data_IF_533064273029
#
_entry.id   IF_533064273029
#
_cell.length_a   1.000
_cell.length_b   1.000
_cell.length_c   1.000
_cell.angle_alpha   90.00
_cell.angle_beta   90.00
_cell.angle_gamma   90.00
#
_symmetry.space_group_name_H-M   'P 1'
#
loop_
_entity.id
_entity.type
_entity.pdbx_description
1 polymer ?
#
# COMPACT_ATOMS: atom_id res chain seq x y z
N UNK A 1 48.59 5.09 30.91
CA UNK A 1 47.97 3.70 30.59
C UNK A 1 46.85 4.34 29.75
N UNK A 2 46.83 3.96 28.17
CA UNK A 2 46.17 4.21 27.81
C UNK A 2 44.20 3.53 27.51
N UNK A 3 43.62 4.49 27.94
CA UNK A 3 41.77 3.70 27.80
C UNK A 3 41.79 3.86 26.10
N UNK A 4 41.13 2.46 26.45
CA UNK A 4 40.21 2.19 25.03
C UNK A 4 39.04 3.16 24.62
N UNK A 5 39.81 3.92 22.76
CA UNK A 5 38.40 4.69 22.34
C UNK A 5 37.29 3.77 22.04
N UNK A 6 36.05 3.77 22.74
CA UNK A 6 35.04 3.02 22.26
C UNK A 6 34.41 3.93 21.61
N UNK A 7 34.81 3.01 19.81
CA UNK A 7 34.11 3.75 18.61
C UNK A 7 32.83 3.36 18.83
N UNK A 8 31.95 4.20 18.83
CA UNK A 8 30.52 4.25 18.65
C UNK A 8 30.16 4.25 17.32
N UNK A 9 29.38 2.61 16.99
CA UNK A 9 29.57 1.95 15.47
C UNK A 9 28.30 2.64 14.73
N UNK A 10 28.06 3.40 13.69
CA UNK A 10 26.87 4.38 13.29
C UNK A 10 25.72 3.08 13.31
N UNK A 11 24.22 3.92 13.66
CA UNK A 11 23.47 3.02 13.84
C UNK A 11 23.02 2.44 12.63
N UNK A 12 22.90 2.87 11.60
CA UNK A 12 22.44 2.42 9.89
C UNK A 12 23.36 1.11 9.88
N UNK A 13 24.61 0.51 10.19
CA UNK A 13 25.25 -0.61 9.85
C UNK A 13 24.71 -1.56 11.06
N UNK A 14 24.59 -1.29 12.10
CA UNK A 14 23.91 -2.18 12.87
C UNK A 14 22.60 -2.46 12.40
N UNK A 15 21.97 -1.53 12.05
CA UNK A 15 20.41 -2.14 11.69
C UNK A 15 20.37 -2.67 10.24
N UNK A 16 21.54 -2.88 9.60
CA UNK A 16 21.66 -3.80 8.65
C UNK A 16 22.10 -5.18 8.82
N UNK A 17 22.94 -5.16 9.78
CA UNK A 17 23.24 -6.47 10.44
C UNK A 17 22.44 -7.32 10.99
N UNK A 18 21.67 -6.81 12.49
CA UNK A 18 20.31 -6.90 12.54
C UNK A 18 19.27 -7.64 11.86
N UNK A 19 19.10 -6.93 10.75
CA UNK A 19 17.74 -7.58 9.46
C UNK A 19 18.69 -8.76 9.01
N UNK A 20 20.07 -8.68 8.76
CA UNK A 20 20.79 -10.26 8.23
C UNK A 20 20.72 -10.78 8.83
N UNK A 21 20.71 -10.91 10.47
CA UNK A 21 20.63 -11.58 11.50
C UNK A 21 18.78 -12.37 11.62
N UNK A 22 17.96 -11.89 11.47
CA UNK A 22 16.63 -11.87 11.34
C UNK A 22 16.49 -13.01 10.43
N UNK A 23 16.97 -12.61 9.29
CA UNK A 23 16.74 -13.13 7.83
C UNK A 23 16.95 -14.55 8.16
N UNK A 24 18.72 -14.38 8.37
CA UNK A 24 19.39 -16.14 8.92
C UNK A 24 18.25 -16.49 9.53
N UNK A 25 18.38 -16.31 11.04
CA UNK A 25 17.28 -16.73 12.34
C UNK A 25 15.43 -17.22 11.86
N UNK A 26 14.94 -16.68 11.14
CA UNK A 26 13.85 -17.24 10.46
C UNK A 26 13.93 -17.82 9.66
N UNK A 27 15.27 -18.19 8.80
CA UNK A 27 15.76 -19.53 8.00
C UNK A 27 15.37 -20.69 8.81
N UNK A 28 16.47 -20.55 9.90
CA UNK A 28 16.65 -21.77 10.89
C UNK A 28 15.96 -22.19 11.53
N UNK A 29 14.40 -21.28 11.75
CA UNK A 29 13.89 -21.70 12.45
C UNK A 29 12.35 -22.33 11.78
N UNK A 30 12.41 -21.29 10.56
CA UNK A 30 11.97 -22.43 9.55
C UNK A 30 11.93 -24.24 9.16
N UNK A 31 13.30 -24.01 9.27
CA UNK A 31 14.14 -25.60 8.51
C UNK A 31 13.88 -26.34 9.87
N UNK A 32 14.35 -25.95 11.04
CA UNK A 32 13.44 -26.44 12.62
C UNK A 32 12.49 -26.98 12.81
N UNK A 33 11.62 -25.81 12.28
CA UNK A 33 10.23 -26.42 12.14
C UNK A 33 9.53 -27.62 11.31
N UNK A 34 10.19 -27.48 10.24
CA UNK A 34 9.79 -28.21 8.97
C UNK A 34 10.44 -29.74 9.55
N UNK A 35 11.78 -30.00 10.24
CA UNK A 35 11.93 -31.18 11.13
C UNK A 35 11.63 -31.27 12.28
N UNK A 36 10.46 -30.86 12.92
CA UNK A 36 9.75 -30.77 13.70
C UNK A 36 8.35 -31.57 13.73
N UNK A 37 8.06 -30.71 12.85
CA UNK A 37 6.96 -31.36 11.80
C UNK A 37 7.27 -32.80 11.47
N UNK A 38 8.72 -33.46 11.08
CA UNK A 38 8.55 -34.59 9.52
C UNK A 38 8.63 -35.56 11.40
N UNK A 39 9.18 -34.90 12.70
CA UNK A 39 9.39 -36.07 13.57
C UNK A 39 8.28 -36.48 14.04
N UNK A 40 7.12 -35.43 14.85
CA UNK A 40 6.19 -35.35 15.19
C UNK A 40 5.14 -36.69 13.86
N UNK A 41 5.06 -36.36 12.83
CA UNK A 41 4.52 -37.45 11.63
C UNK A 41 4.93 -38.53 12.21
N UNK A 42 6.71 -39.00 12.27
CA UNK A 42 6.71 -40.22 12.41
C UNK A 42 6.66 -40.77 13.76
N UNK A 43 6.71 -40.28 14.46
CA UNK A 43 6.34 -40.40 16.24
C UNK A 43 4.85 -40.76 16.27
N UNK A 44 3.70 -40.07 15.55
CA UNK A 44 2.47 -40.05 15.39
C UNK A 44 2.38 -41.89 14.76
N UNK A 45 2.59 -42.33 13.74
CA UNK A 45 2.85 -43.17 13.28
C UNK A 45 3.20 -44.75 13.97
N UNK A 46 4.06 -44.49 14.61
CA UNK A 46 4.77 -45.49 15.91
C UNK A 46 3.78 -45.62 17.20
N UNK A 47 3.32 -44.66 17.61
CA UNK A 47 2.42 -44.69 19.01
C UNK A 47 1.02 -45.34 19.12
N UNK A 48 -0.18 -45.11 18.01
CA UNK A 48 -1.42 -44.76 17.84
C UNK A 48 -1.89 -46.18 18.05
N UNK A 49 -2.10 -46.19 18.96
CA UNK A 49 -3.33 -47.46 19.51
C UNK A 49 -4.12 -47.15 20.80
N UNK A 50 -4.44 -46.35 20.59
CA UNK A 50 -5.62 -45.68 21.78
C UNK A 50 -6.62 -44.66 21.37
N UNK A 51 -7.89 -45.49 20.42
CA UNK A 51 -8.67 -44.95 20.00
C UNK A 51 -8.97 -43.34 19.58
N UNK A 52 -7.85 -43.15 19.09
CA UNK A 52 -8.17 -41.65 18.34
C UNK A 52 -7.45 -40.15 19.12
N UNK A 53 -7.94 -40.74 20.21
CA UNK A 53 -7.91 -39.52 21.46
C UNK A 53 -6.71 -38.73 21.28
N UNK A 54 -5.54 -38.98 21.67
CA UNK A 54 -4.14 -38.39 21.16
C UNK A 54 -3.83 -37.95 19.96
N UNK A 55 -4.54 -38.25 19.14
CA UNK A 55 -4.55 -37.69 17.81
C UNK A 55 -5.30 -36.35 17.16
N UNK A 56 -6.91 -36.60 18.27
CA UNK A 56 -7.45 -35.30 17.91
C UNK A 56 -6.80 -34.06 19.29
N UNK A 57 -6.53 -34.29 20.20
CA UNK A 57 -5.38 -33.61 21.35
C UNK A 57 -4.98 -32.70 20.32
N UNK A 58 -3.81 -33.82 20.02
CA UNK A 58 -2.59 -33.06 19.17
C UNK A 58 -3.54 -32.44 17.70
N UNK A 59 -3.78 -32.78 17.10
CA UNK A 59 -4.48 -31.91 15.79
C UNK A 59 -5.16 -30.68 16.25
N UNK A 60 -6.03 -30.82 17.87
CA UNK A 60 -5.96 -29.11 18.00
C UNK A 60 -5.15 -28.27 18.25
N UNK A 61 -3.97 -29.07 18.92
CA UNK A 61 -2.59 -28.09 19.27
C UNK A 61 -2.18 -27.61 17.65
N UNK A 62 -2.14 -28.65 17.03
CA UNK A 62 -1.50 -28.05 15.35
C UNK A 62 -2.39 -26.88 14.70
N UNK A 63 -4.19 -26.97 15.33
CA UNK A 63 -5.12 -26.10 14.62
C UNK A 63 -4.58 -24.89 15.41
N UNK A 64 -4.42 -24.58 16.70
CA UNK A 64 -4.51 -23.10 17.34
C UNK A 64 -2.88 -23.23 16.92
N UNK A 65 -1.92 -23.60 16.73
CA UNK A 65 -0.91 -23.13 16.42
C UNK A 65 -0.23 -22.86 15.19
N UNK A 66 -1.33 -23.21 13.98
CA UNK A 66 -1.62 -22.61 12.36
C UNK A 66 -2.39 -21.57 12.61
N UNK A 67 -3.13 -21.64 13.19
CA UNK A 67 -4.42 -19.82 13.51
C UNK A 67 -3.30 -19.11 14.21
N UNK A 68 -2.38 -19.28 15.13
CA UNK A 68 -1.74 -18.36 15.45
C UNK A 68 -1.12 -17.71 14.60
N UNK A 69 -0.06 -18.85 14.23
CA UNK A 69 0.67 -18.34 12.75
C UNK A 69 0.12 -17.41 11.97
N UNK A 70 -0.97 -17.83 11.32
CA UNK A 70 -1.82 -16.78 10.38
C UNK A 70 -2.08 -15.46 10.91
N UNK A 71 -2.39 -15.12 12.43
CA UNK A 71 -2.70 -14.19 12.80
C UNK A 71 -1.69 -13.12 13.07
N UNK A 72 -0.52 -13.70 13.48
CA UNK A 72 0.40 -13.30 13.79
C UNK A 72 1.11 -12.34 11.98
N UNK A 73 1.25 -13.27 10.79
CA UNK A 73 1.32 -12.95 9.94
C UNK A 73 0.60 -11.90 8.97
N UNK A 74 -1.02 -11.77 9.62
CA UNK A 74 -1.73 -10.97 9.12
C UNK A 74 -1.71 -9.30 10.17
N UNK A 75 -1.06 -9.54 11.19
CA UNK A 75 -0.32 -8.36 12.22
C UNK A 75 0.64 -7.95 11.57
N UNK A 76 1.24 -8.74 11.03
CA UNK A 76 2.65 -8.06 10.27
C UNK A 76 2.36 -7.72 9.28
N UNK A 77 1.55 -7.29 8.34
CA UNK A 77 0.80 -7.21 7.05
C UNK A 77 0.15 -5.52 7.61
N UNK A 78 -0.23 -4.96 8.40
CA UNK A 78 -1.40 -4.08 8.70
C UNK A 78 -0.87 -3.03 9.43
N UNK A 79 0.30 -1.93 8.69
CA UNK A 79 0.31 -0.83 9.26
C UNK A 79 -0.84 0.25 8.30
N UNK A 80 -1.69 0.00 7.62
CA UNK A 80 -2.74 0.46 7.52
C UNK A 80 -3.92 0.11 7.13
N UNK A 81 -4.27 -0.67 7.32
CA UNK A 81 -5.84 -1.14 6.92
C UNK A 81 -6.65 -0.81 8.00
N UNK A 82 -8.07 -0.42 7.21
CA UNK A 82 -9.40 -0.16 7.97
C UNK A 82 -10.18 -1.22 9.61
N UNK A 83 -10.09 -0.97 10.45
CA UNK A 83 -10.29 -1.53 11.25
C UNK A 83 -11.86 -2.17 11.26
N UNK A 84 -12.60 -2.16 10.64
CA UNK A 84 -13.58 -3.19 10.27
C UNK A 84 -13.05 -4.23 9.51
N UNK A 85 -11.90 -4.38 8.73
CA UNK A 85 -11.58 -5.42 8.04
C UNK A 85 -10.73 -5.82 8.78
N UNK A 86 -9.86 -5.10 9.53
CA UNK A 86 -9.41 -6.13 10.98
C UNK A 86 -9.95 -6.96 11.37
N UNK A 87 -10.98 -6.35 11.85
CA UNK A 87 -12.64 -6.74 12.67
C UNK A 87 -12.99 -8.65 11.94
N UNK A 88 -13.78 -7.91 10.48
CA UNK A 88 -14.11 -9.15 9.64
C UNK A 88 -12.90 -10.20 9.29
N UNK A 89 -11.68 -10.13 9.36
CA UNK A 89 -10.72 -10.90 9.27
C UNK A 89 -10.52 -11.54 10.47
N UNK A 90 -10.28 -11.02 11.41
CA UNK A 90 -10.58 -11.58 13.08
C UNK A 90 -11.54 -12.30 13.31
N UNK A 91 -12.93 -12.17 12.99
CA UNK A 91 -13.93 -12.98 13.04
C UNK A 91 -13.91 -14.11 12.39
N UNK A 92 -13.72 -14.09 11.19
CA UNK A 92 -13.25 -15.13 9.74
C UNK A 92 -12.62 -16.37 10.20
N UNK A 93 -11.10 -15.94 10.95
CA UNK A 93 -10.54 -16.45 11.78
C UNK A 93 -11.01 -17.21 12.87
N UNK A 94 -11.65 -16.69 13.82
CA UNK A 94 -12.29 -17.51 14.80
C UNK A 94 -13.81 -18.64 14.29
N UNK A 95 -14.17 -18.34 13.27
CA UNK A 95 -15.04 -18.91 12.50
C UNK A 95 -14.45 -20.19 12.08
N UNK A 96 -13.41 -19.84 11.33
CA UNK A 96 -12.54 -21.23 11.25
C UNK A 96 -11.86 -22.51 11.89
N UNK A 97 -11.41 -21.34 13.02
CA UNK A 97 -10.79 -22.77 14.23
C UNK A 97 -11.94 -23.59 15.05
N UNK A 98 -13.19 -22.41 15.15
CA UNK A 98 -14.35 -23.10 15.70
C UNK A 98 -14.80 -24.77 14.73
N UNK A 99 -15.11 -24.05 13.29
CA UNK A 99 -15.06 -25.36 12.36
C UNK A 99 -14.10 -26.47 12.58
N UNK A 100 -12.58 -26.18 12.63
CA UNK A 100 -11.51 -27.11 12.62
C UNK A 100 -12.28 -27.90 14.10
N UNK A 101 -11.98 -26.77 15.00
CA UNK A 101 -12.58 -27.94 16.18
C UNK A 101 -13.55 -28.51 16.56
N UNK A 102 -14.41 -28.28 15.63
CA UNK A 102 -15.85 -28.98 15.34
C UNK A 102 -15.56 -30.25 14.81
N UNK A 103 -14.47 -30.08 13.80
CA UNK A 103 -14.33 -31.34 12.76
C UNK A 103 -13.31 -32.08 13.47
N UNK A 104 -12.21 -32.03 14.24
CA UNK A 104 -11.53 -32.71 14.85
C UNK A 104 -12.32 -33.54 15.92
N UNK A 105 -13.39 -33.02 16.54
CA UNK A 105 -14.29 -33.59 17.72
C UNK A 105 -15.26 -34.81 17.07
N UNK A 106 -15.69 -34.51 16.05
CA UNK A 106 -17.24 -34.98 15.72
C UNK A 106 -16.07 -36.62 15.42
N UNK A 107 -17.18 -37.58 15.60
CA UNK A 107 -16.87 -39.12 16.05
C UNK A 107 -16.88 -39.47 13.97
N UNK A 108 -16.06 -40.38 14.25
CA UNK A 108 -15.47 -40.87 12.61
C UNK A 108 -16.32 -42.17 12.42
N UNK A 109 -16.82 -42.23 11.20
CA UNK A 109 -17.69 -43.19 10.92
C UNK A 109 -16.22 -43.95 10.50
N UNK A 110 -16.27 -45.49 10.76
CA UNK A 110 -14.69 -46.44 10.29
C UNK A 110 -14.18 -46.31 9.16
N UNK A 111 -14.13 -45.32 8.16
CA UNK A 111 -13.82 -45.15 6.79
C UNK A 111 -12.35 -44.67 6.76
N UNK A 112 -11.49 -45.38 5.88
CA UNK A 112 -10.42 -45.43 5.89
C UNK A 112 -10.26 -43.32 5.05
N UNK A 113 -10.47 -43.03 4.74
CA UNK A 113 -10.42 -41.96 3.83
C UNK A 113 -11.16 -40.56 4.48
N UNK A 114 -11.69 -40.20 6.00
CA UNK A 114 -12.54 -39.72 6.42
C UNK A 114 -11.92 -38.07 6.64
N UNK A 115 -10.41 -38.79 7.01
CA UNK A 115 -9.08 -37.45 7.60
C UNK A 115 -9.05 -36.36 6.25
N UNK A 116 -8.59 -37.16 5.31
CA UNK A 116 -8.22 -36.25 3.85
C UNK A 116 -9.81 -35.36 3.71
N UNK A 117 -10.81 -35.88 3.75
CA UNK A 117 -12.24 -35.26 3.15
C UNK A 117 -12.65 -34.27 4.17
N UNK A 118 -12.57 -34.09 5.55
CA UNK A 118 -12.72 -33.54 6.89
C UNK A 118 -11.32 -32.28 6.56
N UNK A 119 -10.28 -32.60 6.11
CA UNK A 119 -9.04 -31.12 5.87
C UNK A 119 -9.41 -30.77 5.13
N UNK A 120 -10.06 -31.35 3.71
CA UNK A 120 -10.00 -30.66 2.52
C UNK A 120 -11.81 -29.53 2.58
N UNK A 121 -12.66 -29.61 3.06
CA UNK A 121 -13.95 -29.23 4.10
C UNK A 121 -13.16 -28.48 4.52
N UNK A 122 -12.53 -28.28 5.35
CA UNK A 122 -11.77 -27.09 6.07
C UNK A 122 -11.02 -25.99 5.56
N UNK A 123 -10.19 -26.82 4.30
CA UNK A 123 -9.79 -25.75 3.02
C UNK A 123 -10.77 -24.79 2.62
N UNK A 124 -11.66 -25.79 2.08
CA UNK A 124 -13.28 -24.82 1.56
C UNK A 124 -13.84 -24.24 2.39
N UNK A 125 -13.86 -24.31 3.54
CA UNK A 125 -14.39 -23.43 4.62
C UNK A 125 -13.74 -22.09 4.49
N UNK A 126 -12.12 -22.14 4.57
CA UNK A 126 -11.38 -20.98 4.80
C UNK A 126 -11.68 -20.43 3.79
N UNK A 127 -11.33 -21.18 2.35
CA UNK A 127 -11.43 -20.82 0.86
C UNK A 127 -12.44 -19.89 0.73
N UNK A 128 -14.21 -20.19 1.44
CA UNK A 128 -15.23 -19.23 1.29
C UNK A 128 -15.14 -18.70 1.72
N UNK A 129 -14.70 -18.30 3.59
CA UNK A 129 -14.28 -17.10 3.98
C UNK A 129 -13.62 -16.11 3.53
N UNK A 130 -12.49 -16.55 3.24
CA UNK A 130 -11.57 -15.64 2.35
C UNK A 130 -11.91 -15.51 1.05
N UNK A 131 -12.87 -16.01 0.43
CA UNK A 131 -13.72 -15.03 -1.43
C UNK A 131 -14.42 -14.61 -0.64
N UNK A 132 -15.27 -14.30 0.60
CA UNK A 132 -16.43 -13.31 1.07
C UNK A 132 -15.42 -12.49 1.83
N UNK A 133 -14.33 -12.22 2.24
CA UNK A 133 -13.55 -10.93 2.75
C UNK A 133 -12.96 -10.16 1.37
N UNK A 134 -12.70 -11.03 0.76
CA UNK A 134 -11.85 -10.86 -0.67
C UNK A 134 -13.40 -9.38 -1.28
N UNK A 135 -14.31 -10.26 -1.77
CA UNK A 135 -15.45 -9.92 -2.53
C UNK A 135 -15.85 -8.55 -1.21
N UNK A 136 -15.89 -8.44 -0.01
CA UNK A 136 -15.98 -7.21 0.65
C UNK A 136 -15.43 -6.43 0.15
N UNK A 137 -13.54 -6.65 0.26
CA UNK A 137 -12.53 -5.70 0.41
C UNK A 137 -12.70 -4.97 -1.43
N UNK A 138 -13.21 -5.99 -2.33
CA UNK A 138 -13.21 -5.24 -3.78
C UNK A 138 -14.40 -4.55 -3.77
N UNK A 139 -15.42 -4.69 -3.28
CA UNK A 139 -16.61 -4.20 -3.32
C UNK A 139 -17.14 -3.37 -2.96
N UNK A 140 -16.25 -2.78 -1.80
CA UNK A 140 -16.51 -1.19 -0.57
C UNK A 140 -16.35 -0.29 -1.07
N UNK A 141 -14.58 -0.23 -1.52
CA UNK A 141 -14.40 0.67 -2.77
C UNK A 141 -15.27 1.02 -4.04
N UNK A 142 -16.33 0.26 -5.14
CA UNK A 142 -16.52 0.25 -5.84
C UNK A 142 -18.35 1.09 -5.17
N UNK A 143 -19.01 0.81 -4.12
CA UNK A 143 -19.79 1.34 -3.42
C UNK A 143 -19.57 2.91 -3.15
N UNK A 144 -18.56 2.92 -2.55
CA UNK A 144 -18.13 4.37 -1.84
C UNK A 144 -17.66 5.19 -3.01
N UNK A 145 -17.78 5.06 -4.22
CA UNK A 145 -17.74 6.28 -5.53
C UNK A 145 -18.74 7.14 -5.47
N UNK A 146 -19.79 6.78 -5.87
CA UNK A 146 -21.06 7.29 -5.21
C UNK A 146 -22.14 6.80 -4.76
N UNK A 147 -22.24 7.78 -3.60
CA UNK A 147 -22.79 7.43 -2.18
C UNK A 147 -24.40 8.31 -2.42
N UNK A 148 -25.72 6.59 -2.91
CA UNK A 148 -26.78 7.30 -3.02
C UNK A 148 -27.55 6.31 -1.96
N UNK A 149 -28.77 6.52 -1.62
CA UNK A 149 -29.96 6.14 -0.40
C UNK A 149 -30.29 4.45 -1.23
N UNK A 150 -30.45 4.59 -3.02
CA UNK A 150 -30.46 3.73 -4.05
C UNK A 150 -29.21 2.13 -3.78
N UNK A 151 -27.70 3.07 -4.11
CA UNK A 151 -26.66 2.26 -3.65
C UNK A 151 -26.68 1.93 -2.30
N UNK A 152 -26.54 2.67 -1.18
CA UNK A 152 -26.53 2.11 -0.13
C UNK A 152 -27.21 1.45 0.16
N UNK A 153 -28.87 0.64 0.05
CA UNK A 153 -29.22 -0.17 -0.29
C UNK A 153 -29.14 -1.68 -0.97
N UNK A 154 -28.45 -0.95 -2.23
CA UNK A 154 -27.80 -2.48 -2.73
C UNK A 154 -26.67 -3.09 -2.28
N UNK A 155 -25.70 -1.99 -1.77
CA UNK A 155 -24.71 -2.43 -1.06
C UNK A 155 -25.07 -3.15 0.22
N UNK A 156 -25.70 -2.78 1.39
CA UNK A 156 -26.16 -3.45 2.03
C UNK A 156 -26.63 -5.03 2.06
N UNK A 157 -28.15 -5.04 1.01
CA UNK A 157 -28.39 -6.18 0.49
C UNK A 157 -27.58 -7.36 -0.02
N UNK A 158 -26.11 -6.76 -0.67
CA UNK A 158 -25.47 -7.71 -1.12
C UNK A 158 -24.74 -8.09 -0.28
N UNK A 159 -24.58 -7.57 0.59
CA UNK A 159 -23.83 -7.81 2.09
C UNK A 159 -24.52 -8.84 3.14
N UNK A 160 -25.70 -8.55 3.18
CA UNK A 160 -26.41 -9.59 3.90
C UNK A 160 -26.91 -10.86 2.68
N UNK A 161 -26.93 -10.72 1.72
CA UNK A 161 -27.45 -11.80 0.81
C UNK A 161 -25.64 -12.72 1.10
N UNK A 162 -24.65 -12.50 0.54
CA UNK A 162 -23.52 -13.09 0.75
C UNK A 162 -23.03 -13.56 2.27
N UNK A 163 -23.47 -12.84 2.95
CA UNK A 163 -23.58 -13.38 4.76
C UNK A 163 -24.14 -14.41 4.80
N UNK A 164 -25.14 -14.64 4.50
CA UNK A 164 -26.47 -15.63 4.34
C UNK A 164 -25.74 -16.95 3.49
N UNK A 165 -24.97 -16.60 2.00
CA UNK A 165 -24.78 -17.96 1.62
C UNK A 165 -23.89 -18.44 2.37
N UNK A 166 -22.56 -17.68 2.71
CA UNK A 166 -21.43 -18.18 3.75
C UNK A 166 -21.98 -18.79 4.69
N UNK A 167 -22.81 -18.53 5.19
CA UNK A 167 -23.25 -19.06 6.79
C UNK A 167 -23.56 -20.22 6.16
N UNK A 168 -24.71 -20.68 4.81
CA UNK A 168 -25.29 -22.02 5.00
C UNK A 168 -24.37 -22.76 4.02
N UNK A 169 -23.18 -22.55 3.66
CA UNK A 169 -22.22 -23.01 2.51
C UNK A 169 -20.82 -23.66 4.17
N UNK A 170 -21.06 -22.76 5.05
CA UNK A 170 -19.87 -23.34 6.15
C UNK A 170 -20.80 -24.35 7.19
N UNK A 171 -22.60 -24.13 7.35
CA UNK A 171 -22.78 -25.04 7.91
C UNK A 171 -23.26 -26.61 7.81
N UNK A 172 -22.88 -26.24 5.84
CA UNK A 172 -23.50 -27.56 4.98
C UNK A 172 -22.10 -28.78 5.05
N UNK A 173 -20.66 -27.67 4.78
CA UNK A 173 -19.44 -28.06 4.67
C UNK A 173 -19.22 -28.47 6.52
N UNK A 174 -19.52 -28.13 7.64
CA UNK A 174 -19.31 -28.53 8.89
C UNK A 174 -20.21 -29.72 9.18
N UNK A 175 -21.41 -29.80 8.50
CA UNK A 175 -22.17 -31.01 8.92
C UNK A 175 -22.90 -31.94 7.89
N UNK A 176 -21.88 -32.38 7.02
CA UNK A 176 -22.09 -32.91 5.44
C UNK A 176 -23.18 -33.91 6.03
N UNK A 177 -22.96 -35.01 6.67
CA UNK A 177 -23.45 -36.33 6.72
C UNK A 177 -24.85 -36.43 8.40
N UNK A 178 -25.04 -35.07 9.08
CA UNK A 178 -25.36 -35.17 10.08
C UNK A 178 -27.00 -34.69 9.97
N UNK A 179 -26.88 -33.70 8.62
CA UNK A 179 -28.36 -33.33 8.45
C UNK A 179 -28.79 -33.72 6.91
N UNK A 180 -30.14 -34.12 6.34
CA UNK A 180 -30.74 -34.29 4.78
C UNK A 180 -31.06 -32.17 4.41
N UNK A 181 -29.74 -32.71 3.47
CA UNK A 181 -30.16 -31.11 3.09
C UNK A 181 -31.10 -31.33 1.71
N UNK A 182 -32.42 -31.18 2.06
CA UNK A 182 -33.45 -31.16 0.96
C UNK A 182 -32.84 -30.43 -0.13
N UNK A 183 -33.97 -30.57 -1.30
CA UNK A 183 -33.97 -29.31 -2.23
C UNK A 183 -34.54 -27.89 -2.14
N UNK A 184 -34.75 -27.48 -0.89
CA UNK A 184 -35.44 -26.47 -0.95
C UNK A 184 -34.00 -25.26 -0.07
N UNK A 185 -32.98 -26.23 0.45
CA UNK A 185 -31.97 -26.11 0.86
C UNK A 185 -30.81 -25.09 -0.53
N UNK A 186 -30.78 -26.16 -1.28
CA UNK A 186 -29.87 -25.99 -2.42
C UNK A 186 -30.38 -24.99 -3.60
N UNK A 187 -31.40 -24.42 -3.44
CA UNK A 187 -32.52 -23.54 -3.92
C UNK A 187 -32.19 -22.38 -3.10
N UNK A 188 -32.01 -22.29 -1.82
CA UNK A 188 -31.87 -21.00 -1.39
C UNK A 188 -30.53 -20.71 -1.54
N UNK A 189 -29.29 -21.56 -1.52
CA UNK A 189 -27.81 -21.61 -1.60
C UNK A 189 -27.94 -20.60 -3.03
N UNK A 190 -28.70 -21.12 -3.91
CA UNK A 190 -28.37 -20.90 -5.45
C UNK A 190 -28.97 -19.48 -5.65
N UNK A 191 -30.46 -19.48 -4.86
CA UNK A 191 -31.18 -17.89 -5.24
C UNK A 191 -29.92 -16.95 -4.74
N UNK A 192 -29.18 -17.25 -3.43
CA UNK A 192 -28.71 -16.35 -2.72
C UNK A 192 -27.49 -15.98 -3.18
N UNK A 193 -26.86 -17.03 -4.37
CA UNK A 193 -24.89 -17.18 -5.27
C UNK A 193 -26.11 -15.79 -6.44
N UNK A 194 -27.16 -16.53 -6.95
CA UNK A 194 -27.57 -15.45 -8.08
C UNK A 194 -27.55 -14.06 -7.62
N UNK A 195 -28.44 -14.12 -6.83
CA UNK A 195 -28.78 -12.64 -5.88
C UNK A 195 -27.48 -11.43 -5.76
N UNK A 196 -26.30 -12.20 -4.94
CA UNK A 196 -25.21 -11.60 -4.47
C UNK A 196 -24.91 -11.40 -5.48
N UNK A 197 -24.16 -12.28 -6.99
CA UNK A 197 -23.31 -11.98 -8.34
C UNK A 197 -24.41 -10.72 -9.07
N UNK A 198 -25.32 -11.15 -8.87
CA UNK A 198 -26.20 -9.76 -9.54
C UNK A 198 -26.06 -8.34 -8.51
N UNK A 199 -26.32 -8.50 -7.59
CA UNK A 199 -25.64 -7.19 -6.54
C UNK A 199 -24.53 -6.90 -6.95
N UNK A 200 -23.55 -7.68 -6.83
CA UNK A 200 -21.98 -7.55 -7.43
C UNK A 200 -21.96 -6.56 -8.69
N UNK A 201 -22.47 -6.79 -10.01
CA UNK A 201 -22.24 -6.09 -11.23
C UNK A 201 -23.48 -4.91 -11.02
N UNK A 202 -24.08 -4.66 -10.28
CA UNK A 202 -25.22 -3.53 -10.32
C UNK A 202 -24.11 -2.19 -10.37
N UNK A 203 -23.35 -2.57 -8.83
CA UNK A 203 -22.89 -0.94 -8.65
C UNK A 203 -21.57 -0.89 -9.39
N UNK A 204 -20.65 -1.57 -9.88
CA UNK A 204 -19.60 -0.82 -11.21
C UNK A 204 -20.97 -0.26 -12.18
N UNK A 205 -21.79 -1.11 -12.96
CA UNK A 205 -22.66 -0.40 -13.84
C UNK A 205 -23.58 0.64 -13.35
N UNK A 206 -23.96 0.83 -12.40
CA UNK A 206 -24.48 2.51 -12.05
C UNK A 206 -23.38 3.23 -11.98
N UNK A 207 -22.43 2.68 -11.21
CA UNK A 207 -20.96 3.69 -11.18
C UNK A 207 -20.46 4.03 -12.42
N UNK A 208 -20.61 3.26 -13.47
CA UNK A 208 -20.35 3.73 -14.79
C UNK A 208 -21.42 4.45 -15.61
N UNK A 209 -22.30 4.40 -15.62
CA UNK A 209 -23.41 5.30 -15.89
C UNK A 209 -23.61 6.98 -15.35
N UNK A 210 -23.36 6.68 -13.79
CA UNK A 210 -23.45 8.42 -13.20
C UNK A 210 -22.01 8.88 -13.25
N UNK A 211 -20.65 8.34 -13.55
CA UNK A 211 -19.40 8.92 -13.73
C UNK A 211 -19.70 10.03 -14.41
N UNK A 212 -19.03 10.91 -13.98
CA UNK A 212 -19.16 12.33 -14.36
C UNK A 212 -18.51 12.12 -15.70
N UNK A 213 -18.98 12.47 -16.74
CA UNK A 213 -18.19 12.49 -18.21
C UNK A 213 -17.21 13.85 -17.96
N UNK A 214 -15.36 12.93 -17.40
CA UNK A 214 -14.53 14.16 -17.42
C UNK A 214 -14.72 14.71 -18.38
N UNK A 215 -14.61 16.04 -18.51
CA UNK A 215 -15.13 17.30 -19.64
C UNK A 215 -13.70 17.29 -20.49
N UNK A 216 -13.48 17.29 -21.48
CA UNK A 216 -12.78 16.59 -22.58
C UNK A 216 -11.30 17.54 -22.11
N UNK A 217 -11.20 18.49 -22.02
CA UNK A 217 -10.41 19.75 -21.29
C UNK A 217 -10.07 18.95 -20.54
N UNK A 218 -10.10 18.41 -19.03
CA UNK A 218 -9.58 18.32 -17.90
C UNK A 218 -8.55 16.88 -18.43
N UNK A 219 -8.71 16.38 -18.95
CA UNK A 219 -7.88 15.24 -19.62
C UNK A 219 -6.42 15.43 -20.90
N UNK A 220 -7.34 16.96 -21.58
CA UNK A 220 -6.08 17.27 -22.16
C UNK A 220 -5.55 18.23 -21.75
N UNK A 221 -5.79 18.95 -20.22
CA UNK A 221 -5.30 19.53 -19.33
C UNK A 221 -4.02 18.56 -18.25
N UNK A 222 -4.81 17.46 -18.30
CA UNK A 222 -3.83 16.72 -17.29
C UNK A 222 -2.67 16.18 -18.32
N UNK A 223 -2.80 15.78 -19.70
CA UNK A 223 -1.91 15.13 -20.49
C UNK A 223 -0.75 16.29 -20.83
N UNK A 224 -1.62 17.61 -20.92
CA UNK A 224 -0.70 18.93 -21.01
C UNK A 224 0.12 19.39 -19.61
N UNK A 225 0.00 18.93 -18.49
CA UNK A 225 0.58 19.06 -17.74
C UNK A 225 1.58 18.23 -17.50
N UNK A 226 1.62 17.18 -17.89
CA UNK A 226 2.83 16.24 -17.75
C UNK A 226 3.90 16.25 -19.26
N UNK A 227 3.53 17.20 -19.74
CA UNK A 227 4.62 17.73 -21.22
C UNK A 227 4.76 19.43 -20.88
N UNK A 228 4.18 19.82 -19.72
CA UNK A 228 4.94 21.76 -19.56
C UNK A 228 6.24 21.24 -18.68
N UNK A 229 7.16 20.53 -18.63
CA UNK A 229 8.45 21.42 -18.78
C UNK A 229 8.96 22.61 -19.20
N UNK A 230 8.77 23.86 -19.25
CA UNK A 230 8.85 25.00 -19.57
C UNK A 230 10.34 24.55 -20.34
N UNK A 231 10.35 25.00 -21.57
CA UNK A 231 11.82 24.23 -21.87
C UNK A 231 12.98 25.49 -21.26
N UNK A 232 13.74 24.83 -20.49
CA UNK A 232 15.08 25.36 -19.85
C UNK A 232 15.98 26.57 -20.85
N UNK A 233 16.21 27.64 -20.29
CA UNK A 233 17.23 28.36 -21.05
C UNK A 233 18.00 27.79 -20.61
N UNK A 234 19.06 27.41 -21.94
CA UNK A 234 20.68 27.18 -22.16
C UNK A 234 21.16 27.71 -21.17
N UNK A 235 22.30 27.07 -20.57
CA UNK A 235 23.67 27.34 -20.01
C UNK A 235 25.00 26.98 -20.30
N UNK A 236 25.83 27.87 -20.33
CA UNK A 236 27.33 26.87 -20.53
C UNK A 236 27.89 26.13 -20.08
N UNK A 237 28.71 25.98 -20.37
CA UNK A 237 28.88 23.86 -19.90
C UNK A 237 29.66 23.68 -18.27
N UNK A 238 29.13 24.92 -17.92
CA UNK A 238 29.04 24.85 -16.12
C UNK A 238 27.94 24.63 -15.58
N UNK A 239 27.22 24.33 -16.74
CA UNK A 239 25.55 24.29 -16.35
C UNK A 239 24.60 24.92 -15.06
N UNK A 240 25.08 26.30 -14.95
CA UNK A 240 24.73 26.85 -13.75
C UNK A 240 24.30 28.62 -14.78
N UNK A 241 25.28 28.89 -15.64
CA UNK A 241 25.54 30.57 -16.00
C UNK A 241 24.56 30.31 -17.50
N UNK A 242 23.42 31.32 -16.86
CA UNK A 242 22.63 30.91 -18.50
C UNK A 242 23.58 31.46 -19.57
N UNK A 243 23.11 31.25 -21.11
CA UNK A 243 23.33 31.83 -22.28
C UNK A 243 22.91 33.31 -22.17
N UNK A 244 23.19 34.22 -22.74
CA UNK A 244 23.51 35.31 -23.34
C UNK A 244 22.09 35.52 -24.06
N UNK A 245 21.00 36.39 -24.01
CA UNK A 245 20.30 36.81 -24.97
C UNK A 245 20.64 37.63 -26.04
N UNK A 246 20.35 37.01 -27.40
CA UNK A 246 20.36 37.73 -28.92
C UNK A 246 19.17 39.06 -28.98
N UNK A 247 19.21 40.09 -29.45
CA UNK A 247 18.35 41.20 -29.89
C UNK A 247 16.86 40.33 -29.90
N UNK A 248 16.98 39.06 -30.84
CA UNK A 248 16.05 38.31 -31.30
C UNK A 248 15.23 37.50 -30.63
N UNK A 249 15.96 37.06 -29.42
CA UNK A 249 15.20 36.60 -28.11
C UNK A 249 15.98 34.83 -27.95
N UNK A 250 16.95 35.05 -29.37
CA UNK A 250 17.18 33.73 -29.10
C UNK A 250 18.62 33.04 -27.75
N UNK A 251 19.03 31.91 -27.63
CA UNK A 251 20.42 32.11 -27.12
C UNK A 251 21.56 32.60 -27.78
N UNK A 252 22.67 33.01 -27.26
CA UNK A 252 23.75 33.31 -27.78
C UNK A 252 24.98 31.69 -27.78
N UNK A 253 24.34 30.99 -28.69
CA UNK A 253 25.08 29.39 -28.70
C UNK A 253 26.89 29.99 -29.21
N UNK A 254 26.86 31.06 -30.15
CA UNK A 254 28.74 31.10 -29.84
C UNK A 254 28.70 31.76 -28.59
N UNK A 255 28.35 32.28 -27.88
CA UNK A 255 28.76 32.25 -26.67
C UNK A 255 29.19 31.10 -25.99
N UNK A 256 28.32 29.86 -26.38
CA UNK A 256 28.85 28.46 -25.23
C UNK A 256 30.34 27.60 -25.62
N UNK A 257 30.43 28.25 -26.91
CA UNK A 257 31.47 28.07 -27.76
C UNK A 257 33.27 28.92 -26.96
N UNK A 258 32.94 29.84 -27.07
CA UNK A 258 33.84 31.01 -26.97
C UNK A 258 34.16 31.47 -25.39
N UNK A 259 33.38 31.21 -24.92
CA UNK A 259 33.31 31.56 -23.31
C UNK A 259 32.41 33.06 -23.27
N UNK A 260 32.32 33.52 -24.16
CA UNK A 260 32.43 35.04 -23.91
C UNK A 260 31.32 35.89 -25.05
N UNK A 261 30.44 36.52 -24.29
CA UNK A 261 29.21 37.27 -25.16
C UNK A 261 29.86 37.86 -26.81
N UNK A 262 29.30 37.18 -27.40
CA UNK A 262 29.24 37.70 -28.77
C UNK A 262 29.51 39.52 -28.90
N UNK A 263 29.99 39.91 -29.70
CA UNK A 263 30.22 41.53 -29.56
C UNK A 263 29.05 42.12 -30.58
N UNK A 264 27.78 42.43 -29.81
CA UNK A 264 26.56 43.04 -30.48
C UNK A 264 26.96 44.60 -31.08
N UNK A 265 26.64 44.21 -32.77
CA UNK A 265 26.84 45.86 -32.98
C UNK A 265 25.80 47.23 -32.29
N UNK A 266 27.23 48.02 -31.58
CA UNK A 266 25.73 48.95 -31.02
C UNK A 266 25.32 50.09 -31.88
N UNK A 267 24.13 49.90 -31.87
CA UNK A 267 23.01 50.31 -32.27
C UNK A 267 22.77 51.39 -31.17
N UNK A 268 22.83 52.53 -31.55
CA UNK A 268 22.53 53.49 -30.49
C UNK A 268 21.15 53.11 -30.56
N UNK A 269 21.02 53.44 -29.06
CA UNK A 269 19.23 52.66 -28.50
C UNK A 269 18.99 54.62 -28.45
N UNK A 270 17.17 54.60 -29.05
CA UNK A 270 16.21 55.86 -28.80
C UNK A 270 15.92 55.40 -27.47
N UNK A 271 15.70 56.79 -26.68
CA UNK A 271 15.50 57.09 -25.28
C UNK A 271 14.37 56.26 -25.41
N UNK A 272 13.93 55.75 -23.94
CA UNK A 272 12.55 54.97 -23.91
C UNK A 272 11.95 56.03 -23.33
N UNK A 273 10.56 55.98 -23.52
CA UNK A 273 9.57 57.08 -23.01
C UNK A 273 9.19 56.60 -21.08
N UNK A 274 9.49 57.24 -20.12
CA UNK A 274 8.98 56.73 -18.91
C UNK A 274 7.95 55.85 -18.57
N UNK A 275 8.17 55.29 -17.65
CA UNK A 275 6.86 54.13 -17.61
C UNK A 275 5.66 54.83 -16.54
N UNK A 276 4.59 54.88 -17.67
CA UNK A 276 3.26 55.52 -16.49
C UNK A 276 2.58 54.28 -15.72
N UNK A 277 2.59 55.22 -14.93
CA UNK A 277 2.03 54.27 -13.84
C UNK A 277 0.77 53.76 -13.52
N UNK A 278 0.67 52.77 -13.11
CA UNK A 278 -0.59 51.59 -13.39
C UNK A 278 -1.27 51.81 -12.00
N UNK A 279 -3.08 51.91 -11.79
CA UNK A 279 -3.96 52.09 -10.89
C UNK A 279 -4.03 51.24 -9.77
N UNK A 280 -3.37 51.44 -8.48
CA UNK A 280 -3.52 50.89 -7.28
C UNK A 280 -5.03 51.12 -6.92
N UNK A 281 -5.55 50.34 -6.48
CA UNK A 281 -6.65 50.11 -5.92
C UNK A 281 -6.55 50.14 -4.92
N UNK A 282 -7.58 50.87 -3.63
CA UNK A 282 -7.17 51.38 -1.99
C UNK A 282 -7.30 49.72 -1.21
N UNK A 283 -6.70 49.77 -0.64
CA UNK A 283 -6.49 48.99 0.63
C UNK A 283 -7.59 49.76 1.83
N UNK A 284 -8.62 49.09 2.25
CA UNK A 284 -9.77 48.82 3.27
C UNK A 284 -8.92 49.58 4.97
N UNK A 285 -8.54 50.81 5.60
CA UNK A 285 -8.28 50.98 6.51
C UNK A 285 -8.68 50.03 7.92
N UNK A 286 -7.74 49.76 8.66
CA UNK A 286 -8.05 49.07 9.96
C UNK A 286 -7.90 49.94 11.02
N UNK A 287 -8.82 50.37 11.82
CA UNK A 287 -8.38 51.26 13.19
C UNK A 287 -7.41 50.82 14.27
N UNK A 288 -6.99 52.16 14.53
CA UNK A 288 -5.98 52.27 15.38
C UNK A 288 -6.36 52.03 17.07
N UNK A 289 -5.61 52.35 17.98
CA UNK A 289 -5.44 51.25 18.85
C UNK A 289 -5.95 51.60 20.44
N UNK A 290 -6.00 50.12 21.12
CA UNK A 290 -6.05 50.28 22.42
C UNK A 290 -4.76 49.56 23.11
N UNK A 291 -4.42 50.67 24.47
CA UNK A 291 -3.23 50.88 25.50
C UNK A 291 -3.40 49.68 26.13
N UNK A 292 -2.48 49.32 26.63
CA UNK A 292 -1.69 48.88 27.99
C UNK A 292 -1.20 47.44 28.29
N UNK A 293 -0.20 46.91 29.02
CA UNK A 293 0.81 45.49 28.67
C UNK A 293 0.33 44.43 29.11
N UNK A 294 1.08 44.12 30.61
CA UNK A 294 2.28 44.08 30.75
C UNK A 294 3.60 42.99 30.47
N UNK A 295 4.92 43.06 30.59
CA UNK A 295 6.00 42.22 30.60
C UNK A 295 6.41 41.09 30.26
N UNK A 296 7.42 40.95 29.11
CA UNK A 296 8.30 40.08 28.62
C UNK A 296 9.55 39.76 29.63
N UNK A 297 9.83 38.23 29.86
CA UNK A 297 11.19 37.91 30.39
C UNK A 297 12.62 37.86 29.13
N UNK A 298 13.48 38.26 29.03
CA UNK A 298 14.61 38.03 28.38
C UNK A 298 15.40 36.84 27.97
N UNK A 299 15.53 36.61 26.60
CA UNK A 299 16.20 35.28 26.04
C UNK A 299 17.90 35.61 26.27
N UNK A 300 18.67 34.11 26.38
CA UNK A 300 20.26 34.50 25.97
C UNK A 300 20.63 34.33 24.74
N UNK A 301 21.81 34.82 25.03
CA UNK A 301 22.59 34.89 23.61
C UNK A 301 23.02 33.77 22.92
N UNK A 302 23.40 33.68 21.95
CA UNK A 302 23.69 32.51 21.07
C UNK A 302 25.61 32.58 20.89
N UNK A 303 25.89 31.62 21.02
CA UNK A 303 27.59 31.51 20.54
C UNK A 303 27.61 31.24 19.20
N UNK A 304 28.89 31.40 18.99
CA UNK A 304 29.51 31.95 17.56
C UNK A 304 29.87 30.55 16.69
N UNK A 305 30.20 30.55 15.69
CA UNK A 305 30.99 29.47 14.17
C UNK A 305 31.78 28.86 14.27
N UNK A 306 32.00 27.96 13.86
CA UNK A 306 33.00 27.16 13.63
C UNK A 306 33.25 26.16 12.26
N UNK A 307 34.07 26.31 11.56
CA UNK A 307 34.60 25.91 9.86
C UNK A 307 34.62 24.74 9.90
N UNK A 308 34.37 24.09 8.24
CA UNK A 308 34.92 22.46 8.31
C UNK A 308 34.41 22.08 6.86
N UNK A 309 34.99 22.28 5.89
CA UNK A 309 34.64 21.67 4.48
C UNK A 309 35.12 19.84 4.69
N UNK A 310 34.49 19.14 3.78
CA UNK A 310 35.19 18.19 3.20
C UNK A 310 35.16 18.06 1.79
N UNK A 311 35.95 17.43 1.16
CA UNK A 311 36.71 17.16 -0.26
C UNK A 311 35.83 16.79 -1.69
N UNK A 312 35.94 16.86 -2.89
CA UNK A 312 35.83 16.40 -4.04
C UNK A 312 36.46 15.13 -4.00
N UNK A 313 35.28 14.42 -5.25
CA UNK A 313 35.39 13.35 -5.95
C UNK A 313 36.19 13.42 -6.93
N UNK A 314 37.29 12.70 -7.50
CA UNK A 314 37.92 12.92 -8.99
C UNK A 314 37.05 12.59 -10.25
N UNK A 315 36.77 13.04 -11.33
CA UNK A 315 36.27 12.85 -12.31
C UNK A 315 37.35 11.73 -13.23
N UNK A 316 36.91 10.86 -13.36
CA UNK A 316 38.06 10.03 -14.86
C UNK A 316 36.19 9.50 -15.95
N UNK A 317 36.77 10.26 -17.11
CA UNK A 317 36.25 10.01 -18.51
C UNK A 317 35.54 9.16 -18.54
N UNK A 318 34.18 9.53 -19.34
CA UNK A 318 33.11 9.27 -20.37
C UNK A 318 32.33 9.98 -20.59
N UNK A 319 32.92 10.76 -21.86
CA UNK A 319 31.90 11.37 -22.61
C UNK A 319 30.82 10.34 -23.42
N UNK A 320 29.55 10.70 -23.67
CA UNK A 320 29.07 10.30 -24.95
C UNK A 320 29.29 10.98 -26.15
N UNK A 321 28.95 10.21 -27.61
CA UNK A 321 29.35 11.15 -28.36
C UNK A 321 27.85 12.04 -29.05
N UNK A 322 28.20 12.99 -29.67
CA UNK A 322 27.68 13.11 -30.40
C UNK A 322 26.23 13.29 -30.61
N UNK A 323 25.24 13.82 -31.10
CA UNK A 323 23.69 13.60 -32.03
C UNK A 323 23.56 14.30 -33.23
N UNK A 324 23.32 13.90 -34.44
CA UNK A 324 23.78 14.08 -35.85
C UNK A 324 23.01 15.33 -36.07
N UNK A 325 24.00 15.89 -36.95
CA UNK A 325 22.96 17.25 -37.56
C UNK A 325 21.78 17.12 -38.74
N UNK A 326 20.85 18.13 -38.23
CA UNK A 326 19.55 18.15 -39.35
C UNK A 326 20.36 18.32 -40.88
N UNK A 327 19.01 17.45 -41.52
CA UNK A 327 19.51 17.45 -43.37
C UNK A 327 19.10 19.29 -43.72
N UNK A 328 19.72 19.49 -44.34
CA UNK A 328 20.18 21.41 -45.53
C UNK A 328 18.70 21.12 -46.21
#
# INVERSE_FOLDING_TARGET
>A
MSQPEITQQPPALVEKKNMSLLIRGAIWIAIGALIAAALVCVVWVLIGDQDGLIGRAFLTILLLAAFAGIAILEAGLAPNRPDWLALSSMVSWIVALLVGAVKIWLPEDDAFFTGAERFFQLLLVVGILQLALLHVRLFTPAAQRHVTTFTRIIYIATIVFLGGLVAMLIFFLTFPHTFDYGELYWRIVVALTILAAVGTTLIPLLNALFAPRKPAGARAAAAAQSVAAAPAWPTYADGVTPLPVLPDGSPDWNAYYTGHPSPQPQQALPVAPAPQGFPVAPFPTAPEPYSQGPATPPAPPAPAAHDAYPPAPTAHDAYPPAPPLPPQ
#
